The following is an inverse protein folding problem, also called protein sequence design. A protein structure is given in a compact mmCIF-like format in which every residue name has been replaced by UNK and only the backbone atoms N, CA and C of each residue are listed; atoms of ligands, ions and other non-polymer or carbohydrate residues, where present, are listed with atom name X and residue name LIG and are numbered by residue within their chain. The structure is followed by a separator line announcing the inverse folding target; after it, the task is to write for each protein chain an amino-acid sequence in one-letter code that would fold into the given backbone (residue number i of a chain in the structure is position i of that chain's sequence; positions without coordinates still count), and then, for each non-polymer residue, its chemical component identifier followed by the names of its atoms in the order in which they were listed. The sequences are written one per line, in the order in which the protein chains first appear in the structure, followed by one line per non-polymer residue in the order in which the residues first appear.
data_IF_086103686680
#
_entry.id   IF_086103686680
#
_cell.length_a   1.000
_cell.length_b   1.000
_cell.length_c   1.000
_cell.angle_alpha   90.00
_cell.angle_beta   90.00
_cell.angle_gamma   90.00
#
_symmetry.space_group_name_H-M   'P 1'
#
loop_
_entity.id
_entity.type
_entity.pdbx_description
1 polymer ?
#
# COMPACT_ATOMS: atom_id res chain seq x y z
N UNK A 1 5.52 9.49 -16.17
CA UNK A 1 7.29 9.03 -15.67
C UNK A 1 8.19 10.29 -15.97
N UNK A 2 8.11 10.82 -16.76
CA UNK A 2 9.45 12.15 -17.06
C UNK A 2 8.99 13.05 -16.40
N UNK A 3 8.28 13.62 -15.46
CA UNK A 3 7.60 14.82 -15.20
C UNK A 3 9.09 15.35 -13.95
N UNK A 4 9.01 16.39 -13.99
CA UNK A 4 10.04 16.91 -12.55
C UNK A 4 9.52 16.69 -11.38
N UNK A 5 10.19 16.51 -10.32
CA UNK A 5 9.49 16.53 -9.01
C UNK A 5 9.92 15.34 -8.49
N UNK A 6 9.43 14.70 -7.05
CA UNK A 6 9.41 13.90 -6.14
C UNK A 6 7.93 12.97 -6.40
N UNK A 7 7.26 13.29 -6.12
CA UNK A 7 5.77 14.01 -5.80
C UNK A 7 5.15 13.44 -7.13
N UNK A 8 5.78 12.67 -8.30
CA UNK A 8 5.58 12.38 -9.88
C UNK A 8 5.09 10.51 -9.22
N UNK A 9 4.93 9.77 -10.61
CA UNK A 9 4.84 8.76 -11.11
C UNK A 9 6.02 8.33 -11.46
N UNK A 10 7.06 7.30 -10.47
CA UNK A 10 7.97 6.87 -11.13
C UNK A 10 8.65 5.58 -11.31
N UNK A 11 9.52 5.35 -12.12
CA UNK A 11 10.19 3.90 -12.09
C UNK A 11 11.33 3.23 -11.42
N UNK A 12 11.81 2.43 -11.16
CA UNK A 12 13.12 1.94 -10.76
C UNK A 12 14.41 3.12 -11.20
N UNK A 13 14.64 2.98 -12.44
CA UNK A 13 15.31 3.60 -12.76
C UNK A 13 14.96 4.80 -12.54
N UNK A 14 14.25 5.75 -12.51
CA UNK A 14 14.19 7.13 -12.58
C UNK A 14 14.13 7.58 -11.16
N UNK A 15 13.91 6.68 -9.93
CA UNK A 15 13.79 7.45 -8.50
C UNK A 15 15.02 7.33 -7.76
N UNK A 16 16.49 6.07 -8.68
CA UNK A 16 17.31 5.77 -8.02
C UNK A 16 17.86 7.08 -9.05
N UNK A 17 17.78 7.35 -10.47
CA UNK A 17 18.94 8.39 -10.56
C UNK A 17 18.27 9.73 -9.99
N UNK A 18 17.37 9.99 -9.77
CA UNK A 18 16.59 11.48 -8.58
C UNK A 18 17.46 11.56 -7.54
N UNK A 19 17.55 9.76 -6.47
CA UNK A 19 18.73 9.84 -5.36
C UNK A 19 20.26 10.38 -5.90
N UNK A 20 20.12 9.42 -6.91
CA UNK A 20 21.97 9.80 -7.26
C UNK A 20 22.18 11.75 -7.89
N UNK A 21 21.08 12.17 -7.81
CA UNK A 21 21.55 13.27 -8.44
C UNK A 21 21.26 14.64 -7.26
N UNK A 22 20.84 13.77 -6.30
CA UNK A 22 20.64 14.33 -5.00
C UNK A 22 19.37 15.91 -5.05
N UNK A 23 18.46 14.66 -5.86
CA UNK A 23 16.77 15.80 -5.92
C UNK A 23 16.10 15.02 -4.36
N UNK A 24 16.07 13.98 -4.71
CA UNK A 24 15.56 13.21 -3.64
C UNK A 24 15.84 13.48 -1.88
N UNK A 25 14.83 14.35 -1.02
CA UNK A 25 15.50 14.62 0.26
C UNK A 25 16.02 13.22 1.07
N UNK A 26 16.32 13.52 2.53
CA UNK A 26 17.10 12.82 2.77
C UNK A 26 16.20 12.10 3.76
N UNK A 27 14.93 12.16 4.28
CA UNK A 27 13.77 11.08 4.69
C UNK A 27 13.55 10.53 3.45
N UNK A 28 13.37 11.07 1.78
CA UNK A 28 12.76 10.12 0.88
C UNK A 28 13.97 9.18 0.46
N UNK A 29 15.24 9.66 0.69
CA UNK A 29 16.67 8.06 0.22
C UNK A 29 16.15 7.41 1.34
N UNK A 30 16.23 7.61 2.85
CA UNK A 30 16.14 6.59 4.34
C UNK A 30 14.86 5.71 3.64
N UNK A 31 13.99 6.55 3.26
CA UNK A 31 12.05 5.21 2.80
C UNK A 31 12.61 4.64 1.84
N UNK A 32 13.11 4.82 0.18
CA UNK A 32 13.33 4.03 -0.43
C UNK A 32 14.21 3.11 -0.13
N UNK A 33 15.74 3.28 0.70
CA UNK A 33 16.39 2.72 0.79
C UNK A 33 15.92 1.48 2.01
N UNK A 34 15.52 2.22 3.12
CA UNK A 34 14.84 0.91 4.29
C UNK A 34 14.00 -0.01 2.77
N UNK A 35 12.79 0.65 2.54
CA UNK A 35 11.58 -0.26 1.55
C UNK A 35 12.90 -1.56 0.51
N UNK A 36 13.92 -1.03 0.06
CA UNK A 36 14.83 -1.84 -0.70
C UNK A 36 15.40 -3.07 -0.15
N UNK A 37 16.19 -2.31 1.03
CA UNK A 37 16.59 -3.25 2.10
C UNK A 37 15.72 -4.18 2.66
N UNK A 38 14.98 -4.09 3.02
CA UNK A 38 13.79 -4.99 3.71
C UNK A 38 13.30 -5.76 2.92
N UNK A 39 12.72 -5.53 1.12
CA UNK A 39 12.39 -6.44 0.37
C UNK A 39 13.95 -7.93 -0.06
N UNK A 40 14.95 -6.79 -0.17
CA UNK A 40 15.96 -7.88 -0.81
C UNK A 40 16.58 -8.02 0.21
N UNK A 41 16.80 -8.06 1.45
CA UNK A 41 17.47 -8.26 2.93
C UNK A 41 17.05 -9.88 2.90
N UNK A 42 17.60 -9.90 4.41
CA UNK A 42 17.19 -11.14 4.76
C UNK A 42 16.84 -10.74 6.50
N UNK A 43 16.35 -11.45 7.19
CA UNK A 43 15.79 -11.32 8.60
C UNK A 43 15.81 -12.89 9.23
N UNK A 44 16.21 -13.07 10.26
CA UNK A 44 15.84 -14.48 10.59
C UNK A 44 16.74 -16.03 9.76
N UNK A 45 17.79 -15.22 8.90
CA UNK A 45 18.22 -15.75 8.00
C UNK A 45 17.10 -16.56 6.90
N UNK A 46 16.21 -15.21 6.73
CA UNK A 46 15.03 -15.96 5.73
C UNK A 46 15.06 -14.30 5.04
N UNK A 47 14.57 -15.15 3.45
CA UNK A 47 14.08 -13.80 2.75
C UNK A 47 12.59 -13.00 3.25
N UNK A 48 12.50 -11.86 2.44
CA UNK A 48 11.05 -11.14 2.46
C UNK A 48 10.43 -12.18 2.28
N UNK A 49 9.03 -12.31 3.10
CA UNK A 49 7.96 -13.44 2.46
C UNK A 49 7.14 -13.79 1.51
N UNK A 50 7.28 -12.13 0.99
CA UNK A 50 6.21 -11.86 -0.29
C UNK A 50 7.62 -12.15 -1.54
N UNK A 51 7.75 -13.32 -2.04
CA UNK A 51 8.52 -13.73 -3.35
C UNK A 51 8.35 -12.92 -4.24
N UNK A 52 7.33 -12.48 -4.76
CA UNK A 52 6.90 -11.23 -5.70
C UNK A 52 7.11 -9.81 -5.95
N UNK A 53 7.07 -9.66 -4.33
CA UNK A 53 7.58 -8.81 -4.17
C UNK A 53 9.35 -7.85 -4.25
N UNK A 54 9.82 -8.99 -3.61
CA UNK A 54 11.25 -9.85 -4.31
C UNK A 54 11.65 -9.70 -5.88
N UNK A 55 10.87 -10.29 -6.47
CA UNK A 55 11.06 -10.43 -8.02
C UNK A 55 10.74 -8.92 -8.95
N UNK A 56 9.82 -8.28 -8.35
CA UNK A 56 9.55 -6.87 -9.28
C UNK A 56 10.61 -5.92 -8.39
N UNK A 57 11.01 -6.30 -7.30
CA UNK A 57 12.15 -4.80 -7.06
C UNK A 57 13.54 -5.23 -7.50
N UNK A 58 13.30 -6.90 -7.86
CA UNK A 58 15.00 -7.39 -8.83
C UNK A 58 14.85 -6.59 -10.09
N UNK A 59 13.67 -6.77 -11.05
CA UNK A 59 13.83 -6.57 -12.31
C UNK A 59 13.39 -5.15 -12.52
N UNK A 60 13.04 -4.63 -11.67
CA UNK A 60 12.83 -3.25 -11.56
C UNK A 60 11.62 -2.83 -11.74
N UNK A 61 10.35 -3.92 -11.54
CA UNK A 61 9.38 -3.53 -12.66
C UNK A 61 8.31 -2.59 -11.41
N UNK A 62 8.44 -2.12 -10.15
CA UNK A 62 8.19 -1.77 -9.16
C UNK A 62 7.89 0.00 -9.39
N UNK A 63 7.01 0.77 -9.06
CA UNK A 63 6.53 2.17 -9.49
C UNK A 63 6.62 2.42 -8.08
N UNK A 64 6.84 3.76 -7.97
CA UNK A 64 7.08 4.89 -6.75
C UNK A 64 6.67 6.39 -7.35
N UNK A 65 5.91 6.96 -5.50
CA UNK A 65 5.97 8.43 -5.32
C UNK A 65 6.61 8.48 -4.07
N UNK A 66 6.76 10.09 -4.24
CA UNK A 66 6.40 10.87 -2.55
C UNK A 66 5.94 11.59 -2.29
N UNK A 67 4.73 11.54 -1.29
CA UNK A 67 3.98 12.46 -0.90
C UNK A 67 4.63 12.73 0.13
N UNK A 68 4.80 14.60 0.35
CA UNK A 68 5.15 15.47 1.15
C UNK A 68 4.36 15.74 2.54
N UNK A 69 3.15 15.12 2.58
CA UNK A 69 1.99 14.87 3.70
C UNK A 69 1.17 14.44 3.56
N UNK A 70 1.17 13.28 4.83
CA UNK A 70 -0.43 12.48 5.50
C UNK A 70 -1.90 13.51 5.38
N UNK A 71 -1.75 15.07 5.44
CA UNK A 71 -2.94 15.17 5.71
C UNK A 71 -2.65 16.89 4.84
N UNK A 72 -1.98 17.21 4.16
CA UNK A 72 -1.97 18.39 3.20
C UNK A 72 -2.91 17.81 2.05
N UNK A 73 -3.84 18.87 1.62
CA UNK A 73 -4.87 18.52 0.62
C UNK A 73 -4.40 19.17 -0.38
N UNK A 74 -3.41 19.86 -1.10
CA UNK A 74 -2.65 19.79 -2.37
C UNK A 74 -1.52 18.43 -2.13
N UNK A 75 -0.84 18.26 -0.96
CA UNK A 75 -0.22 16.69 -1.55
C UNK A 75 -1.15 15.44 -1.36
N UNK A 76 -1.88 15.30 -1.28
CA UNK A 76 -3.18 14.29 -1.20
C UNK A 76 -4.09 14.42 -2.66
N UNK A 77 -4.27 15.27 -3.20
CA UNK A 77 -4.63 15.70 -4.56
C UNK A 77 -3.33 15.47 -5.66
N UNK A 78 -2.49 15.59 -5.42
CA UNK A 78 -1.11 15.02 -6.07
C UNK A 78 -0.71 14.10 -6.49
N UNK A 79 -1.48 12.99 -4.92
CA UNK A 79 -1.27 11.73 -4.81
C UNK A 79 -2.19 10.81 -5.99
N UNK A 80 -3.57 11.40 -5.53
CA UNK A 80 -4.98 11.13 -6.60
C UNK A 80 -4.69 11.30 -8.06
N UNK A 81 -4.03 12.19 -8.44
CA UNK A 81 -3.30 12.31 -9.80
C UNK A 81 -2.32 11.10 -10.20
N UNK A 82 -1.51 11.17 -9.20
CA UNK A 82 -0.46 9.98 -9.75
C UNK A 82 -1.14 8.39 -9.61
N UNK A 83 -2.09 8.33 -8.92
CA UNK A 83 -2.87 6.82 -9.13
C UNK A 83 -3.42 6.92 -10.07
N UNK A 84 -4.31 7.71 -10.46
CA UNK A 84 -4.96 8.24 -12.08
C UNK A 84 -3.65 7.99 -13.05
N UNK A 85 -2.25 8.23 -13.38
CA UNK A 85 -1.36 8.33 -13.75
C UNK A 85 -0.77 6.46 -14.05
N UNK A 86 -0.90 6.07 -12.52
CA UNK A 86 -0.47 4.78 -12.15
C UNK A 86 -1.89 3.74 -13.24
N UNK A 87 -2.96 4.09 -13.06
CA UNK A 87 -3.90 3.33 -13.48
C UNK A 87 -3.56 3.32 -14.80
N UNK A 88 -3.32 4.08 -15.64
CA UNK A 88 -3.18 4.54 -16.78
C UNK A 88 -2.14 3.63 -17.46
N UNK A 89 -1.48 3.02 -17.07
CA UNK A 89 -0.01 2.41 -17.33
C UNK A 89 0.73 0.98 -16.96
N UNK A 90 -0.13 0.67 -15.50
CA UNK A 90 0.64 -0.51 -14.72
C UNK A 90 0.60 -1.76 -15.34
N UNK A 91 -0.64 -1.85 -16.05
CA UNK A 91 -0.55 -3.18 -17.19
C UNK A 91 0.66 -3.34 -18.04
N UNK A 92 0.58 -1.97 -18.87
CA UNK A 92 1.63 -2.01 -19.88
C UNK A 92 3.19 -2.26 -19.34
N UNK A 93 3.40 -1.92 -18.02
CA UNK A 93 4.55 -1.27 -17.55
C UNK A 93 4.93 -2.77 -17.34
N UNK A 94 4.03 -3.93 -16.57
CA UNK A 94 4.82 -4.94 -16.17
C UNK A 94 3.44 -5.53 -15.87
N UNK A 95 3.66 -7.37 -15.82
CA UNK A 95 2.64 -8.62 -15.99
C UNK A 95 2.42 -8.10 -14.00
N UNK A 96 3.46 -7.77 -13.60
CA UNK A 96 2.71 -7.12 -12.03
C UNK A 96 3.82 -5.68 -11.71
N UNK A 97 2.98 -4.96 -11.21
CA UNK A 97 3.53 -3.47 -11.06
C UNK A 97 2.88 -2.62 -9.93
N UNK A 98 3.29 -3.02 -8.72
CA UNK A 98 3.00 -2.58 -7.21
C UNK A 98 3.54 -0.87 -7.43
N UNK A 99 2.38 -0.11 -7.39
CA UNK A 99 3.10 1.27 -6.67
C UNK A 99 3.05 1.45 -5.42
N UNK A 100 4.74 1.82 -4.94
CA UNK A 100 4.81 2.16 -3.46
C UNK A 100 5.18 3.85 -3.19
N UNK A 101 3.92 4.49 -2.30
CA UNK A 101 3.87 5.62 -1.68
C UNK A 101 4.66 5.93 -0.24
N UNK A 102 5.86 6.51 -0.66
CA UNK A 102 6.25 7.18 0.86
C UNK A 102 5.67 8.35 1.12
N UNK A 103 5.62 8.29 2.67
CA UNK A 103 5.02 10.04 2.85
C UNK A 103 6.02 10.27 4.12
N UNK A 104 6.79 11.28 3.97
CA UNK A 104 7.24 12.73 4.53
C UNK A 104 7.12 12.13 5.95
N UNK A 105 7.82 11.83 7.25
CA UNK A 105 7.83 11.80 8.63
C UNK A 105 7.63 12.51 9.13
N UNK A 106 6.78 12.88 9.89
CA UNK A 106 6.81 13.80 11.15
C UNK A 106 7.99 13.93 12.02
N UNK A 107 8.05 14.91 12.41
CA UNK A 107 8.81 15.41 13.20
C UNK A 107 9.20 14.86 14.26
N UNK A 108 7.75 14.46 14.92
CA UNK A 108 7.45 13.89 16.25
C UNK A 108 7.39 12.61 16.86
N UNK A 109 7.53 12.03 17.37
CA UNK A 109 7.12 10.87 17.60
C UNK A 109 5.55 10.53 17.48
N UNK A 110 5.23 9.29 16.71
CA UNK A 110 4.00 9.31 16.34
C UNK A 110 3.53 7.77 16.69
N UNK A 111 2.39 7.82 17.34
CA UNK A 111 1.86 6.52 18.03
C UNK A 111 1.42 5.04 16.71
N UNK A 112 0.74 4.45 17.14
CA UNK A 112 0.24 3.15 16.23
C UNK A 112 -1.24 3.74 16.01
N UNK A 113 -2.32 4.87 17.12
CA UNK A 113 -3.48 5.21 16.96
C UNK A 113 -3.23 6.33 15.74
N UNK A 114 -2.50 6.78 15.80
CA UNK A 114 -1.83 8.21 14.87
C UNK A 114 -1.65 7.55 13.90
N UNK A 115 -0.60 6.47 13.18
CA UNK A 115 -0.68 5.94 12.30
C UNK A 115 -2.20 5.81 11.41
N UNK A 116 -2.71 4.80 12.44
CA UNK A 116 -4.26 4.15 11.92
C UNK A 116 -5.23 5.38 11.30
N UNK A 117 -5.14 6.69 12.19
CA UNK A 117 -5.60 7.33 11.55
C UNK A 117 -5.68 8.25 10.25
N UNK A 118 -3.78 8.23 10.22
CA UNK A 118 -3.57 8.87 9.26
C UNK A 118 -4.01 8.06 8.09
N UNK A 119 -3.87 7.00 7.94
CA UNK A 119 -3.89 5.93 6.88
C UNK A 119 -5.61 6.07 6.57
N UNK A 120 -6.41 5.78 6.92
CA UNK A 120 -7.84 6.09 7.36
C UNK A 120 -7.72 7.65 6.50
N UNK A 121 -7.48 8.21 6.95
CA UNK A 121 -7.58 9.57 6.67
C UNK A 121 -7.03 9.89 5.08
N UNK A 122 -5.95 9.15 4.49
CA UNK A 122 -5.56 9.22 3.19
C UNK A 122 -6.44 8.35 2.40
N UNK A 123 -6.69 7.40 2.41
CA UNK A 123 -7.84 6.53 1.97
C UNK A 123 -9.38 7.14 2.02
N UNK A 124 -9.61 7.70 2.97
CA UNK A 124 -11.10 8.33 2.74
C UNK A 124 -11.17 9.81 1.81
N UNK A 125 -10.22 10.58 1.81
CA UNK A 125 -9.92 11.42 1.44
C UNK A 125 -9.44 11.38 -0.04
N UNK A 126 -8.88 10.06 -0.34
CA UNK A 126 -8.91 9.52 -2.01
C UNK A 126 -10.21 8.73 -2.55
N UNK A 127 -11.22 8.69 -1.41
CA UNK A 127 -12.54 8.18 -1.95
C UNK A 127 -13.56 9.28 -2.04
N UNK A 128 -13.23 10.28 -0.93
CA UNK A 128 -13.91 11.32 -1.88
C UNK A 128 -13.62 12.21 -2.58
N UNK A 129 -12.34 12.22 -3.24
CA UNK A 129 -11.91 12.91 -4.39
C UNK A 129 -11.64 12.02 -5.96
N UNK A 130 -12.30 10.67 -5.79
CA UNK A 130 -12.31 9.61 -6.54
C UNK A 130 -12.96 10.26 -8.14
N UNK A 131 -12.57 10.40 -9.24
CA UNK A 131 -13.00 10.89 -10.51
C UNK A 131 -14.08 9.57 -10.79
N UNK A 132 -13.85 8.69 -10.36
CA UNK A 132 -15.12 7.47 -10.55
C UNK A 132 -16.27 6.88 -9.87
N UNK A 133 -17.05 6.26 -9.99
CA UNK A 133 -17.83 6.09 -8.78
C UNK A 133 -17.59 4.50 -8.18
N UNK A 134 -17.88 4.60 -7.04
CA UNK A 134 -17.52 3.13 -6.73
C UNK A 134 -18.10 1.89 -7.12
N UNK A 135 -17.25 0.83 -7.85
CA UNK A 135 -17.65 -0.15 -8.48
C UNK A 135 -19.16 -0.92 -8.05
N UNK A 136 -19.79 -1.41 -9.19
CA UNK A 136 -20.95 -1.69 -8.89
C UNK A 136 -20.98 -3.25 -7.80
N UNK A 137 -20.30 -3.82 -8.52
CA UNK A 137 -19.64 -5.21 -8.07
C UNK A 137 -19.18 -5.28 -6.74
N UNK A 138 -18.48 -4.31 -6.42
CA UNK A 138 -17.69 -4.04 -5.22
C UNK A 138 -18.83 -4.10 -3.69
N UNK A 139 -18.83 -4.34 -2.75
CA UNK A 139 -19.60 -3.90 -1.71
C UNK A 139 -19.37 -2.52 -0.82
N UNK A 140 -20.22 -1.84 -0.16
CA UNK A 140 -19.96 -0.48 0.28
C UNK A 140 -19.61 -0.82 1.89
N UNK A 141 -20.25 -1.77 2.16
CA UNK A 141 -20.29 -2.00 3.77
C UNK A 141 -18.18 -2.85 4.45
N UNK A 142 -17.53 -2.22 5.06
CA UNK A 142 -16.10 -2.85 4.76
C UNK A 142 -16.31 -3.97 5.33
N UNK A 143 -17.31 -4.48 6.15
CA UNK A 143 -17.39 -5.80 6.68
C UNK A 143 -17.49 -6.97 6.11
N UNK A 144 -17.87 -6.85 4.71
CA UNK A 144 -18.59 -7.43 3.76
C UNK A 144 -16.88 -8.52 3.13
N UNK A 145 -17.18 -9.28 2.74
CA UNK A 145 -15.94 -10.30 2.68
C UNK A 145 -15.41 -9.98 1.03
N UNK A 146 -15.75 -9.70 0.23
CA UNK A 146 -15.72 -8.99 -0.73
C UNK A 146 -15.37 -7.45 -0.70
N UNK A 147 -15.40 -6.87 0.33
CA UNK A 147 -14.92 -5.39 0.38
C UNK A 147 -13.26 -5.11 -0.16
N UNK A 148 -13.44 -4.28 -0.82
CA UNK A 148 -11.79 -3.63 -1.05
C UNK A 148 -12.25 -2.45 -0.84
N UNK A 149 -10.55 -1.50 -1.01
CA UNK A 149 -10.66 0.11 -0.89
C UNK A 149 -10.76 -0.17 -2.91
N UNK A 150 -11.50 1.22 -3.26
CA UNK A 150 -11.81 1.34 -4.47
C UNK A 150 -11.26 2.48 -4.93
N UNK A 151 -10.73 3.30 -5.87
CA UNK A 151 -10.20 4.38 -6.67
C UNK A 151 -10.24 4.49 -8.11
N UNK A 152 -10.70 5.18 -8.99
CA UNK A 152 -10.54 5.35 -10.14
C UNK A 152 -11.38 4.30 -11.06
N UNK A 153 -12.33 3.37 -10.33
CA UNK A 153 -12.84 2.30 -10.66
C UNK A 153 -12.38 0.92 -10.51
N UNK A 154 -11.28 0.93 -9.77
CA UNK A 154 -10.25 0.16 -9.82
C UNK A 154 -10.19 -0.33 -7.63
N UNK A 155 -10.56 -1.26 -7.75
CA UNK A 155 -10.29 -2.47 -6.50
C UNK A 155 -8.78 -2.41 -5.92
N UNK A 156 -8.23 -2.00 -4.98
CA UNK A 156 -6.82 -1.83 -4.73
C UNK A 156 -6.55 -2.42 -3.54
N UNK A 157 -5.79 -3.34 -3.30
CA UNK A 157 -5.25 -3.61 -1.90
C UNK A 157 -4.20 -2.89 -1.00
N UNK A 158 -3.78 -1.84 -0.88
CA UNK A 158 -2.81 -0.95 0.48
C UNK A 158 -2.64 -1.37 1.23
N UNK A 159 -1.42 -2.22 1.30
CA UNK A 159 -0.21 -2.66 2.07
C UNK A 159 0.34 -1.72 2.82
N UNK A 160 0.81 -1.40 4.09
CA UNK A 160 0.96 -0.48 4.61
C UNK A 160 2.32 -0.71 5.54
N UNK A 161 3.31 -0.36 5.59
CA UNK A 161 4.37 -0.23 6.76
C UNK A 161 4.65 0.89 7.51
N UNK A 162 4.91 0.48 8.67
CA UNK A 162 4.95 1.64 9.85
C UNK A 162 5.98 1.61 10.71
N UNK A 163 6.67 2.06 11.30
CA UNK A 163 7.77 2.49 12.34
C UNK A 163 6.95 1.86 13.83
N UNK A 164 6.16 1.85 14.00
CA UNK A 164 5.52 1.10 15.19
C UNK A 164 5.68 -0.37 15.41
N UNK A 165 5.77 -0.67 14.58
CA UNK A 165 6.14 -2.57 14.70
C UNK A 165 7.03 -3.00 15.33
N UNK A 166 6.96 -3.95 16.13
CA UNK A 166 8.15 -4.49 17.13
C UNK A 166 8.49 -5.79 16.58
N UNK A 167 7.36 -6.45 16.58
CA UNK A 167 7.19 -8.21 16.18
C UNK A 167 7.32 -8.30 14.76
N UNK A 168 6.54 -7.40 13.97
CA UNK A 168 6.02 -8.00 12.46
C UNK A 168 6.91 -6.87 11.58
N UNK A 169 8.20 -7.95 11.25
CA UNK A 169 8.89 -6.90 10.80
C UNK A 169 8.74 -6.79 9.02
N UNK A 170 8.02 -8.01 8.48
CA UNK A 170 7.52 -7.32 7.37
C UNK A 170 6.66 -6.29 6.79
N UNK A 171 5.97 -5.73 8.06
CA UNK A 171 5.24 -5.09 8.53
C UNK A 171 5.63 -3.19 8.77
N UNK A 172 7.56 -3.68 9.22
CA UNK A 172 8.01 -2.70 9.54
C UNK A 172 8.81 -1.65 8.47
N UNK A 173 8.27 -0.04 8.88
CA UNK A 173 9.24 0.78 8.64
C UNK A 173 10.00 1.74 9.42
N UNK A 174 11.03 2.16 9.31
CA UNK A 174 12.05 2.74 10.73
C UNK A 174 11.69 3.96 10.51
N UNK A 175 11.27 4.90 9.08
CA UNK A 175 11.44 6.00 8.54
C UNK A 175 10.04 6.92 9.11
N UNK A 176 9.00 6.15 8.15
CA UNK A 176 7.69 6.66 8.58
C UNK A 176 6.48 5.49 8.32
N UNK A 177 5.08 6.35 7.22
CA UNK A 177 4.02 5.65 6.67
C UNK A 177 4.74 5.32 5.38
N UNK A 178 4.43 4.19 4.88
CA UNK A 178 4.58 3.49 3.52
C UNK A 178 3.62 2.77 3.05
N UNK A 179 2.76 3.15 1.86
CA UNK A 179 1.74 2.86 1.78
C UNK A 179 1.80 1.98 -0.14
N UNK A 180 1.94 0.58 -0.06
CA UNK A 180 1.99 0.24 -1.38
C UNK A 180 0.89 -0.46 -2.28
N UNK A 181 0.66 0.27 -2.65
CA UNK A 181 -1.13 0.28 -3.91
C UNK A 181 -1.08 -0.93 -4.96
N UNK A 182 -1.86 -1.81 -4.45
CA UNK A 182 -2.11 -3.26 -5.97
C UNK A 182 -3.00 -3.53 -6.34
N UNK A 183 -3.46 -2.72 -7.74
CA UNK A 183 -4.59 -3.62 -8.54
C UNK A 183 -4.78 -5.16 -8.21
N UNK A 184 -6.31 -5.40 -7.63
CA UNK A 184 -6.60 -7.06 -7.69
C UNK A 184 -6.28 -7.65 -8.72
N UNK A 185 -6.07 -7.47 -9.92
CA UNK A 185 -5.31 -8.10 -11.22
C UNK A 185 -4.19 -8.53 -10.60
N UNK A 186 -3.34 -8.08 -9.74
CA UNK A 186 -1.78 -7.96 -9.44
C UNK A 186 -2.03 -8.86 -8.72
N UNK A 187 -2.76 -9.95 -8.42
CA UNK A 187 -2.80 -11.49 -7.42
C UNK A 187 -3.48 -12.00 -7.90
N UNK A 188 -3.50 -12.13 -9.38
CA UNK A 188 -3.83 -13.27 -10.30
C UNK A 188 -3.26 -14.37 -10.36
N UNK A 189 -3.72 -15.35 -9.75
CA UNK A 189 -2.57 -16.91 -9.68
C UNK A 189 -1.76 -16.76 -8.47
N UNK A 190 -2.55 -16.08 -7.69
CA UNK A 190 -2.36 -15.91 -5.72
C UNK A 190 -3.10 -16.37 -5.04
N UNK A 191 -4.23 -16.13 -5.70
CA UNK A 191 -5.93 -15.96 -5.23
C UNK A 191 -6.33 -17.47 -4.44
N UNK A 192 -7.36 -17.63 -3.93
CA UNK A 192 -7.64 -18.49 -2.98
C UNK A 192 -8.56 -19.60 -3.10
N UNK A 193 -9.09 -19.43 -4.15
CA UNK A 193 -10.11 -20.09 -5.36
C UNK A 193 -9.10 -21.18 -6.44
N UNK A 194 -7.68 -21.04 -6.53
CA UNK A 194 -6.93 -21.96 -7.02
C UNK A 194 -5.90 -22.74 -5.92
N UNK A 195 -5.34 -23.61 -6.85
CA UNK A 195 -4.33 -25.03 -6.17
C UNK A 195 -3.38 -24.27 -6.14
N UNK A 196 -3.20 -23.47 -7.06
CA UNK A 196 -1.54 -22.39 -6.94
C UNK A 196 -1.34 -21.41 -6.36
N UNK A 197 -2.86 -20.60 -6.37
CA UNK A 197 -2.87 -19.22 -5.41
C UNK A 197 -3.01 -19.90 -3.67
N UNK A 198 -3.60 -20.87 -3.56
CA UNK A 198 -3.50 -21.60 -2.22
C UNK A 198 -2.06 -22.30 -2.21
N UNK A 199 -0.81 -22.69 -2.92
CA UNK A 199 0.05 -23.31 -2.39
C UNK A 199 0.83 -21.96 -2.39
N UNK A 200 1.15 -20.87 -3.20
CA UNK A 200 1.61 -19.88 -3.29
C UNK A 200 1.26 -18.75 -1.66
N UNK A 201 -0.01 -18.76 -1.44
CA UNK A 201 0.05 -18.09 -0.01
C UNK A 201 0.70 -19.28 0.94
N UNK A 202 0.40 -20.79 1.38
CA UNK A 202 0.96 -21.97 2.01
C UNK A 202 2.66 -21.43 2.09
N UNK A 203 3.25 -21.17 1.29
CA UNK A 203 4.90 -20.43 1.03
C UNK A 203 4.76 -18.91 1.84
N UNK A 204 3.65 -18.47 1.26
CA UNK A 204 4.14 -16.97 2.15
C UNK A 204 4.05 -16.71 3.42
N UNK A 205 2.94 -17.66 3.93
CA UNK A 205 2.97 -17.60 5.31
C UNK A 205 4.08 -17.75 6.33
N UNK A 206 4.40 -19.23 5.71
CA UNK A 206 5.07 -20.25 6.80
C UNK A 206 6.35 -18.57 6.03
N UNK A 207 6.82 -18.21 5.56
CA UNK A 207 8.08 -17.75 5.20
C UNK A 207 7.90 -16.42 5.98
N UNK A 208 6.67 -15.93 6.36
CA UNK A 208 6.30 -14.96 7.10
C UNK A 208 6.64 -15.14 8.39
N UNK A 209 6.22 -16.11 9.55
CA UNK A 209 6.31 -16.80 10.27
C UNK A 209 8.05 -16.71 11.20
N UNK A 210 8.34 -17.47 9.51
CA UNK A 210 10.29 -17.17 10.19
C UNK A 210 10.65 -16.06 9.84
N UNK A 211 10.58 -14.87 9.02
CA UNK A 211 10.77 -13.36 9.06
C UNK A 211 10.40 -12.98 10.10
N UNK A 212 9.37 -12.89 10.41
CA UNK A 212 9.24 -12.29 11.51
C UNK A 212 9.51 -12.63 13.28
N UNK A 213 9.61 -13.89 13.63
CA UNK A 213 9.57 -14.87 14.58
C UNK A 213 8.46 -14.53 15.15
N UNK A 214 7.32 -14.23 14.78
CA UNK A 214 6.33 -14.57 15.48
C UNK A 214 4.88 -15.47 14.29
N UNK A 215 3.83 -16.03 14.94
CA UNK A 215 2.89 -16.04 14.39
C UNK A 215 2.25 -15.10 13.34
N UNK A 216 1.51 -15.63 11.92
CA UNK A 216 1.22 -14.41 11.12
C UNK A 216 0.15 -13.66 11.82
N UNK A 217 -0.52 -12.44 11.36
CA UNK A 217 -1.73 -11.69 11.79
C UNK A 217 -2.70 -12.81 12.25
N UNK A 218 -3.47 -12.71 12.96
CA UNK A 218 -4.99 -13.16 13.17
C UNK A 218 -5.68 -12.86 12.56
N UNK A 219 -5.83 -11.50 11.80
CA UNK A 219 -6.69 -10.86 10.87
C UNK A 219 -6.19 -11.37 9.31
N UNK A 220 -5.11 -11.91 9.47
CA UNK A 220 -4.23 -12.04 7.79
C UNK A 220 -5.65 -13.57 6.81
N UNK A 221 -6.15 -12.53 6.50
CA UNK A 221 -7.25 -13.49 5.62
C UNK A 221 -7.36 -13.40 4.09
N UNK A 222 -8.21 -13.85 3.27
CA UNK A 222 -8.68 -13.66 1.82
C UNK A 222 -9.61 -13.37 1.22
N UNK A 223 -9.86 -12.29 0.59
CA UNK A 223 -10.99 -11.77 0.07
C UNK A 223 -11.82 -12.48 -0.13
N UNK A 224 -13.31 -12.57 -0.38
CA UNK A 224 -14.26 -13.61 -0.39
C UNK A 224 -14.66 -14.67 -0.10
N UNK A 225 -13.67 -14.57 1.15
CA UNK A 225 -13.56 -15.97 2.23
C UNK A 225 -14.51 -15.78 3.33
N UNK A 226 -15.68 -16.22 3.56
CA UNK A 226 -16.73 -15.97 4.98
C UNK A 226 -15.65 -15.63 6.02
N UNK A 227 -16.17 -14.43 6.62
CA UNK A 227 -15.49 -14.49 8.07
C UNK A 227 -13.80 -13.38 8.22
N UNK A 228 -13.32 -13.16 6.54
CA UNK A 228 -12.68 -12.80 6.58
C UNK A 228 -12.53 -11.28 5.72
N UNK A 229 -11.92 -10.41 6.12
CA UNK A 229 -11.60 -8.89 6.19
C UNK A 229 -10.89 -8.39 5.65
N UNK A 230 -10.63 -7.12 4.37
CA UNK A 230 -9.58 -7.64 3.60
C UNK A 230 -8.83 -5.98 4.69
N UNK A 231 -9.75 -4.83 5.13
CA UNK A 231 -9.83 -3.72 5.78
C UNK A 231 -8.64 -3.41 7.01
N UNK A 232 -8.66 -4.90 7.80
CA UNK A 232 -7.60 -4.66 8.88
C UNK A 232 -6.07 -5.14 8.21
N UNK A 233 -6.12 -6.18 7.21
CA UNK A 233 -4.91 -6.14 6.95
C UNK A 233 -3.61 -4.86 6.08
N UNK A 234 -4.32 -3.92 5.61
CA UNK A 234 -4.05 -2.72 5.23
C UNK A 234 -3.08 -1.61 6.43
N UNK A 235 -2.99 -1.83 7.67
CA UNK A 235 -2.76 -1.67 8.44
C UNK A 235 -2.67 -2.40 9.57
N UNK A 236 -2.08 -3.68 10.05
CA UNK A 236 -2.23 -5.12 10.76
C UNK A 236 -2.21 -4.23 12.00
N UNK A 237 -2.76 -3.97 13.53
CA UNK A 237 -2.33 -3.80 14.44
C UNK A 237 -1.29 -4.50 15.46
N UNK A 238 0.11 -3.39 16.01
CA UNK A 238 0.72 -4.43 16.99
C UNK A 238 0.29 -4.52 18.12
N UNK A 239 -1.11 -3.23 18.65
CA UNK A 239 -1.15 -3.13 20.01
C UNK A 239 -3.16 -3.07 19.45
N UNK A 240 -3.37 -4.20 19.98
CA UNK A 240 -5.26 -4.16 19.37
C UNK A 240 -5.90 -2.76 20.16
N UNK A 241 -5.43 -2.28 21.39
CA UNK A 241 -6.17 -0.96 21.98
C UNK A 241 -5.55 0.37 21.50
N UNK A 242 -4.65 0.10 20.43
CA UNK A 242 -4.25 1.76 19.89
C UNK A 242 -4.83 1.66 18.10
N UNK A 243 -5.07 0.17 17.73
CA UNK A 243 -6.37 -0.36 16.45
C UNK A 243 -7.52 0.39 16.16
N UNK A 244 -8.49 0.55 15.38
CA UNK A 244 -9.40 0.82 15.22
C UNK A 244 -10.24 0.05 15.45
N UNK A 245 -11.36 -1.03 16.36
CA UNK A 245 -12.17 -1.93 16.23
C UNK A 245 -13.26 -1.95 14.98
N UNK A 246 -14.02 -0.95 14.13
CA UNK A 246 -14.63 -0.62 13.12
C UNK A 246 -13.51 -0.08 11.95
N UNK A 247 -13.76 -0.60 10.73
CA UNK A 247 -13.36 0.04 9.93
C UNK A 247 -14.13 1.41 9.76
N UNK A 248 -12.86 2.78 9.82
CA UNK A 248 -13.21 3.95 9.81
C UNK A 248 -13.69 4.79 8.67
N UNK A 249 -13.39 4.32 7.25
CA UNK A 249 -14.21 4.50 5.83
C UNK A 249 -15.32 4.64 5.85
N UNK A 250 -16.20 5.44 5.60
CA UNK A 250 -17.47 5.45 5.00
C UNK A 250 -16.87 5.68 3.64
N UNK A 251 -17.62 4.20 2.93
CA UNK A 251 -18.19 4.20 1.48
C UNK A 251 -19.53 4.42 1.27
N UNK A 252 -19.32 5.01 -0.34
CA UNK A 252 -20.85 5.24 -0.50
C UNK A 252 -20.49 5.40 -2.06
N UNK A 253 -22.11 5.38 -2.87
CA UNK A 253 -22.01 4.97 -4.14
C UNK A 253 -22.28 6.50 -4.74
N UNK A 254 -22.71 7.36 -4.11
CA UNK A 254 -22.48 8.68 -4.13
C UNK A 254 -21.27 9.51 -4.90
N UNK A 255 -21.86 9.96 -6.17
CA UNK A 255 -20.55 10.75 -7.37
C UNK A 255 -21.17 11.79 -8.21
N UNK A 256 -20.94 12.45 -8.23
CA UNK A 256 -19.23 12.89 -7.99
C UNK A 256 -19.09 13.50 -6.32
N UNK A 257 -18.41 12.83 -5.83
CA UNK A 257 -18.60 13.64 -3.94
C UNK A 257 -17.34 14.90 -3.89
N UNK A 258 -16.87 14.82 -4.84
CA UNK A 258 -15.71 16.30 -5.12
C UNK A 258 -15.86 16.01 -6.58
N UNK A 259 -15.69 17.34 -7.15
CA UNK A 259 -15.18 17.72 -8.87
C UNK A 259 -13.70 18.57 -8.87
N UNK A 260 -12.44 18.31 -7.84
CA UNK A 260 -11.43 18.41 -8.08
C UNK A 260 -10.47 17.96 -8.87
N UNK A 261 -10.45 16.95 -9.05
CA UNK A 261 -10.14 15.77 -9.67
C UNK A 261 -10.15 15.41 -10.96
N UNK A 262 -11.91 15.92 -11.01
CA UNK A 262 -12.28 15.52 -12.44
C UNK A 262 -11.96 16.98 -13.35
N UNK A 263 -12.09 18.03 -12.36
CA UNK A 263 -11.91 18.99 -13.41
C UNK A 263 -10.05 19.79 -13.55
N UNK A 264 -9.08 18.88 -12.96
CA UNK A 264 -7.43 18.62 -12.96
C UNK A 264 -6.78 18.58 -14.40
#
# INVERSE_FOLDING_TARGET
MNEPGIDVLMDQTTIRRRIDSGVVPDWGVEHYESFRNGLLGERNDTPFPCYFGIETEQRGDSLYTFCPSMTDKDALLSLGETLLEYHEVYEDHSERAPLTVFFKPSAETVTEVEYHEAMWHILQFLHVHDPEPWPEDIPTDPDDNEWEFCFNGEPMFPTCRAPFYEDRKSRYCPVGLEITFQPRALFEGVTADTERGQRAREIIQGRLEEYDGVCPHAQLGDWGVEGDREWPQYLFSEDEEQAPDECPIRTTREHPKSTILIDA
#
